data_IF_136880347100
#
_entry.id   IF_136880347100
#
_cell.length_a   1.000
_cell.length_b   1.000
_cell.length_c   1.000
_cell.angle_alpha   90.00
_cell.angle_beta   90.00
_cell.angle_gamma   90.00
#
_symmetry.space_group_name_H-M   'P 1'
#
loop_
_entity.id
_entity.type
_entity.pdbx_description
1 polymer ?
#
# COMPACT_ATOMS: atom_id res chain seq x y z
N UNK A 1 -9.30 -1.94 -21.39
CA UNK A 1 -8.85 -2.32 -20.29
C UNK A 1 -7.69 -3.32 -20.54
N UNK A 2 -6.22 -3.07 -20.17
CA UNK A 2 -5.63 -4.47 -20.07
C UNK A 2 -5.70 -4.47 -18.60
N UNK A 3 -6.31 -5.68 -17.79
CA UNK A 3 -5.87 -6.33 -16.28
C UNK A 3 -4.82 -6.81 -16.61
N UNK A 4 -3.49 -6.05 -16.04
CA UNK A 4 -2.13 -6.91 -15.34
C UNK A 4 -1.94 -7.19 -14.25
N UNK A 5 -1.80 -8.31 -13.62
CA UNK A 5 -1.50 -8.88 -12.57
C UNK A 5 0.33 -8.04 -12.06
N UNK A 6 0.38 -7.97 -11.02
CA UNK A 6 1.48 -7.11 -10.43
C UNK A 6 2.36 -8.06 -9.47
N UNK A 7 1.82 -9.53 -9.35
CA UNK A 7 2.51 -10.45 -8.44
C UNK A 7 1.49 -11.91 -8.81
N UNK A 8 2.34 -12.70 -8.69
CA UNK A 8 1.71 -14.58 -8.76
C UNK A 8 0.86 -14.47 -7.40
N UNK A 9 -0.35 -15.59 -8.28
CA UNK A 9 -1.52 -15.72 -7.08
C UNK A 9 -1.68 -17.02 -7.39
N UNK A 10 -1.85 -18.07 -6.13
CA UNK A 10 -2.39 -19.34 -6.11
C UNK A 10 -1.70 -20.13 -4.87
N UNK A 11 -0.65 -21.37 -5.55
CA UNK A 11 -0.65 -22.25 -4.18
C UNK A 11 0.76 -21.35 -3.94
N UNK A 12 0.64 -21.42 -2.12
CA UNK A 12 1.63 -21.05 -1.70
C UNK A 12 3.32 -22.07 -1.40
N UNK A 13 3.11 -23.18 -2.11
CA UNK A 13 4.08 -24.13 -2.43
C UNK A 13 4.42 -24.22 -3.26
N UNK A 14 4.23 -23.08 -4.28
CA UNK A 14 4.79 -23.02 -5.54
C UNK A 14 5.08 -21.07 -5.37
N UNK A 15 5.42 -20.99 -4.24
CA UNK A 15 5.81 -19.78 -3.97
C UNK A 15 5.15 -18.49 -5.00
N UNK A 16 3.65 -18.92 -4.42
CA UNK A 16 3.02 -17.27 -4.77
C UNK A 16 2.84 -16.22 -4.00
N UNK A 17 3.10 -15.01 -4.83
CA UNK A 17 3.15 -13.83 -3.45
C UNK A 17 2.10 -13.48 -2.88
N UNK A 18 0.57 -13.73 -3.68
CA UNK A 18 -0.67 -13.72 -3.08
C UNK A 18 -0.68 -12.32 -2.83
N UNK A 19 -0.88 -11.44 -3.40
CA UNK A 19 -0.65 -9.80 -3.06
C UNK A 19 -2.51 -9.65 -3.08
N UNK A 20 -3.03 -8.97 -1.80
CA UNK A 20 -4.37 -8.93 -1.98
C UNK A 20 -4.97 -8.62 -3.13
N UNK A 21 -4.42 -7.36 -3.39
CA UNK A 21 -5.16 -6.96 -4.72
C UNK A 21 -5.53 -8.01 -6.22
N UNK A 22 -4.29 -8.51 -6.03
CA UNK A 22 -3.76 -9.78 -7.19
C UNK A 22 -4.72 -10.81 -7.19
N UNK A 23 -5.14 -11.26 -5.92
CA UNK A 23 -6.12 -12.22 -5.50
C UNK A 23 -7.26 -11.97 -5.70
N UNK A 24 -7.94 -10.41 -5.38
CA UNK A 24 -9.46 -10.12 -5.50
C UNK A 24 -9.24 -10.08 -7.32
N UNK A 25 -8.78 -9.97 -8.09
CA UNK A 25 -8.30 -9.58 -9.26
C UNK A 25 -9.07 -10.74 -9.71
N UNK A 26 -7.75 -11.95 -9.65
CA UNK A 26 -8.08 -13.37 -10.43
C UNK A 26 -9.31 -14.14 -9.46
N UNK A 27 -9.96 -13.55 -8.47
CA UNK A 27 -11.00 -14.02 -7.91
C UNK A 27 -12.18 -13.54 -8.50
N UNK A 28 -12.36 -12.09 -9.10
CA UNK A 28 -13.54 -12.12 -9.90
C UNK A 28 -13.68 -12.20 -11.14
N UNK A 29 -12.54 -12.18 -12.07
CA UNK A 29 -12.34 -13.10 -13.28
C UNK A 29 -12.40 -14.63 -12.91
N UNK A 30 -11.98 -15.17 -11.72
CA UNK A 30 -12.72 -16.84 -12.02
C UNK A 30 -14.44 -16.83 -11.83
N UNK A 31 -14.56 -15.88 -10.47
CA UNK A 31 -15.88 -15.27 -10.65
C UNK A 31 -16.81 -15.23 -11.66
N UNK A 32 -16.84 -14.45 -12.90
CA UNK A 32 -16.89 -13.92 -13.89
C UNK A 32 -17.28 -15.22 -14.79
N UNK A 33 -16.00 -16.14 -15.00
CA UNK A 33 -15.57 -17.17 -16.00
C UNK A 33 -16.58 -18.33 -15.48
N UNK A 34 -16.62 -18.51 -14.14
CA UNK A 34 -17.77 -19.31 -13.41
C UNK A 34 -19.05 -19.04 -14.37
N UNK A 35 -19.70 -18.16 -14.14
CA UNK A 35 -20.95 -17.67 -14.82
C UNK A 35 -20.79 -17.61 -15.96
N UNK A 36 -19.98 -16.78 -16.70
CA UNK A 36 -20.12 -16.77 -18.42
C UNK A 36 -19.83 -18.41 -18.99
N UNK A 37 -19.00 -19.07 -18.55
CA UNK A 37 -18.83 -20.48 -19.04
C UNK A 37 -19.98 -21.55 -18.33
N UNK A 38 -20.30 -21.30 -17.67
CA UNK A 38 -21.65 -21.79 -16.64
C UNK A 38 -20.83 -23.53 -16.50
N UNK A 39 -19.85 -22.79 -15.22
CA UNK A 39 -18.50 -23.74 -14.96
C UNK A 39 -18.47 -23.70 -12.92
N UNK A 40 -19.80 -24.06 -12.45
CA UNK A 40 -19.59 -23.58 -11.14
C UNK A 40 -18.35 -24.07 -10.31
N UNK A 41 -17.52 -24.65 -10.77
CA UNK A 41 -16.30 -25.41 -10.50
C UNK A 41 -15.18 -24.25 -10.71
N UNK A 42 -15.06 -23.38 -11.45
CA UNK A 42 -14.45 -21.84 -11.62
C UNK A 42 -14.85 -21.15 -10.46
N UNK A 43 -15.92 -21.42 -9.39
CA UNK A 43 -16.24 -20.26 -8.34
C UNK A 43 -15.33 -20.40 -7.42
N UNK A 44 -14.66 -18.91 -6.97
CA UNK A 44 -13.87 -19.11 -5.73
C UNK A 44 -13.85 -18.74 -4.53
N UNK A 45 -16.09 -18.83 -4.94
CA UNK A 45 -16.52 -19.06 -3.60
C UNK A 45 -16.44 -17.60 -2.39
N UNK A 46 -16.29 -16.86 -3.68
CA UNK A 46 -15.71 -14.71 -3.07
C UNK A 46 -14.97 -14.39 -3.31
N UNK A 47 -15.02 -13.03 -3.00
CA UNK A 47 -13.97 -12.17 -3.52
C UNK A 47 -13.26 -11.37 -2.17
N UNK A 48 -12.20 -12.07 -1.29
CA UNK A 48 -11.96 -11.49 -0.23
C UNK A 48 -10.46 -11.09 -0.34
N UNK A 49 -9.69 -11.17 -1.56
CA UNK A 49 -8.11 -10.95 -1.91
C UNK A 49 -7.57 -11.85 -0.93
N UNK A 50 -7.76 -12.62 -0.43
CA UNK A 50 -7.30 -14.04 0.03
C UNK A 50 -7.02 -15.44 -0.02
N UNK A 51 -5.68 -15.98 -0.18
CA UNK A 51 -5.58 -17.18 -0.37
C UNK A 51 -5.17 -18.31 1.29
N UNK A 52 -6.18 -19.16 1.02
CA UNK A 52 -5.97 -19.75 2.54
C UNK A 52 -4.27 -20.46 2.95
N UNK A 53 -3.59 -20.45 3.82
CA UNK A 53 -2.49 -20.52 4.09
C UNK A 53 -2.47 -22.17 4.12
N UNK A 54 -2.27 -23.21 3.85
CA UNK A 54 -1.72 -24.31 3.84
C UNK A 54 -1.72 -24.68 5.59
N UNK A 55 -2.41 -25.98 6.37
CA UNK A 55 -3.01 -26.87 5.51
C UNK A 55 -4.53 -26.95 4.71
N UNK A 56 -4.74 -25.52 5.31
CA UNK A 56 -6.14 -24.95 4.78
C UNK A 56 -6.57 -25.07 3.21
N UNK A 57 -7.35 -25.86 3.16
CA UNK A 57 -8.01 -25.75 1.30
C UNK A 57 -8.75 -24.50 0.32
N UNK A 58 -7.80 -24.00 -0.26
CA UNK A 58 -8.42 -22.66 -0.87
C UNK A 58 -9.01 -23.29 -2.06
N UNK A 59 -10.12 -22.30 -2.14
CA UNK A 59 -11.67 -22.30 -2.75
C UNK A 59 -11.09 -21.65 -4.08
N UNK A 60 -10.44 -20.52 -3.83
CA UNK A 60 -9.92 -19.98 -5.13
C UNK A 60 -8.47 -20.66 -5.67
N UNK A 61 -7.52 -21.49 -4.79
CA UNK A 61 -6.77 -22.41 -5.86
C UNK A 61 -7.21 -23.60 -6.14
N UNK A 62 -8.09 -24.54 -5.94
CA UNK A 62 -9.34 -25.26 -6.49
C UNK A 62 -9.79 -24.62 -7.71
N UNK A 63 -10.10 -23.82 -7.53
CA UNK A 63 -10.94 -22.44 -8.90
C UNK A 63 -10.06 -22.64 -9.93
N UNK A 64 -8.47 -22.39 -9.80
CA UNK A 64 -7.23 -22.17 -10.34
C UNK A 64 -7.43 -23.54 -11.21
N UNK A 65 -6.90 -24.63 -10.52
CA UNK A 65 -6.67 -25.47 -10.56
C UNK A 65 -7.74 -26.34 -11.81
N UNK A 66 -9.67 -25.71 -11.16
CA UNK A 66 -10.20 -26.45 -12.48
C UNK A 66 -10.53 -25.68 -13.42
N UNK A 67 -9.90 -24.16 -14.00
CA UNK A 67 -9.78 -23.85 -15.06
C UNK A 67 -8.76 -24.29 -15.64
N UNK A 68 -7.03 -24.53 -15.19
CA UNK A 68 -6.34 -24.51 -15.91
C UNK A 68 -6.01 -26.36 -16.43
N UNK A 69 -7.04 -26.85 -15.80
CA UNK A 69 -7.12 -28.41 -16.53
C UNK A 69 -8.21 -28.43 -17.74
N UNK A 70 -8.91 -27.28 -17.86
CA UNK A 70 -9.77 -27.06 -19.32
C UNK A 70 -9.39 -26.27 -20.42
N UNK A 71 -8.17 -25.37 -19.86
CA UNK A 71 -8.45 -24.35 -20.64
C UNK A 71 -6.67 -24.14 -20.69
N UNK A 72 -5.70 -24.72 -19.78
CA UNK A 72 -4.07 -24.66 -19.97
C UNK A 72 -3.43 -26.05 -20.05
N UNK A 73 -2.27 -26.27 -20.53
CA UNK A 73 -1.42 -27.16 -20.87
C UNK A 73 -0.76 -27.82 -19.79
N UNK A 74 -0.90 -27.20 -18.25
CA UNK A 74 -0.87 -27.53 -17.13
C UNK A 74 -1.34 -27.30 -16.18
N UNK A 75 -0.96 -27.61 -14.63
CA UNK A 75 -1.83 -27.80 -13.74
C UNK A 75 -1.15 -27.47 -12.54
N UNK A 76 -0.93 -26.67 -12.25
CA UNK A 76 0.12 -26.31 -11.16
C UNK A 76 -0.48 -25.19 -10.18
N UNK A 77 -1.89 -24.60 -10.22
CA UNK A 77 -2.15 -23.89 -9.07
C UNK A 77 -1.59 -22.63 -8.65
N UNK A 78 -1.00 -22.09 -9.76
CA UNK A 78 -0.35 -21.05 -9.93
C UNK A 78 -0.70 -19.53 -11.24
N UNK A 79 -1.46 -18.76 -11.04
CA UNK A 79 -1.44 -17.69 -12.39
C UNK A 79 0.06 -16.68 -12.00
N UNK A 80 0.42 -16.29 -13.31
CA UNK A 80 1.75 -15.56 -13.22
C UNK A 80 1.37 -14.11 -13.94
N UNK A 81 1.79 -13.03 -13.92
CA UNK A 81 1.51 -12.20 -14.94
C UNK A 81 2.13 -12.96 -16.52
N UNK A 82 1.45 -12.04 -17.07
CA UNK A 82 1.73 -13.26 -18.79
C UNK A 82 1.51 -13.92 -19.07
N UNK A 83 1.20 -14.82 -17.86
CA UNK A 83 1.28 -16.39 -18.15
C UNK A 83 -0.05 -16.87 -19.14
N UNK A 84 0.63 -18.37 -19.39
CA UNK A 84 -0.47 -18.80 -20.21
C UNK A 84 -2.29 -19.02 -19.93
N UNK A 85 -2.25 -19.13 -18.36
CA UNK A 85 -3.41 -19.42 -17.28
C UNK A 85 -3.73 -17.91 -17.33
N UNK A 86 -3.22 -16.89 -17.79
CA UNK A 86 -3.91 -15.10 -17.30
C UNK A 86 -3.99 -14.78 -18.71
N UNK A 87 -3.53 -15.23 -19.96
CA UNK A 87 -3.88 -14.68 -21.12
C UNK A 87 -5.11 -15.48 -21.36
N UNK A 88 -5.36 -16.95 -21.05
CA UNK A 88 -6.87 -17.99 -21.39
C UNK A 88 -7.85 -17.27 -20.44
N UNK A 89 -7.50 -17.52 -19.42
CA UNK A 89 -8.51 -16.73 -18.54
C UNK A 89 -9.26 -15.32 -19.02
N UNK A 90 -8.47 -13.98 -19.64
CA UNK A 90 -8.54 -13.03 -20.20
C UNK A 90 -9.83 -13.48 -21.30
N UNK A 91 -9.21 -14.19 -22.31
CA UNK A 91 -9.75 -14.23 -23.53
C UNK A 91 -11.24 -15.37 -23.74
N UNK A 92 -11.03 -16.30 -21.75
CA UNK A 92 -12.53 -16.66 -21.50
C UNK A 92 -13.31 -16.01 -21.37
N UNK A 93 -13.33 -14.73 -20.92
CA UNK A 93 -14.29 -13.65 -20.43
C UNK A 93 -14.32 -12.32 -21.20
N UNK A 94 -13.61 -12.47 -21.90
CA UNK A 94 -13.31 -11.52 -23.11
C UNK A 94 -14.27 -11.42 -24.55
N UNK A 95 -14.52 -12.34 -24.57
CA UNK A 95 -15.68 -12.99 -25.35
C UNK A 95 -16.99 -12.13 -25.54
N UNK A 96 -17.48 -11.86 -24.55
CA UNK A 96 -18.73 -11.20 -23.82
C UNK A 96 -19.12 -10.18 -22.83
N UNK A 97 -18.22 -9.33 -22.38
CA UNK A 97 -18.76 -8.25 -21.52
C UNK A 97 -18.60 -6.59 -22.00
N UNK A 98 -20.15 -6.77 -22.75
CA UNK A 98 -20.67 -4.83 -22.46
C UNK A 98 -20.81 -4.89 -21.05
N UNK A 99 -19.56 -3.97 -20.21
CA UNK A 99 -19.92 -3.36 -19.30
C UNK A 99 -21.01 -2.40 -18.97
N UNK A 100 -22.02 -2.57 -18.19
CA UNK A 100 -22.96 -1.52 -17.48
C UNK A 100 -22.32 -0.13 -17.44
N UNK A 101 -22.60 0.92 -18.39
CA UNK A 101 -21.97 2.24 -18.27
C UNK A 101 -22.38 2.56 -16.67
N UNK A 102 -21.42 2.31 -16.15
CA UNK A 102 -22.01 3.59 -14.63
C UNK A 102 -21.20 5.03 -14.96
N UNK A 103 -22.59 5.97 -14.74
CA UNK A 103 -21.83 7.16 -15.38
C UNK A 103 -20.46 7.79 -15.32
N UNK A 104 -19.87 8.18 -15.91
CA UNK A 104 -18.71 8.73 -16.09
C UNK A 104 -18.09 9.35 -14.64
N UNK A 105 -17.33 8.70 -13.89
CA UNK A 105 -16.62 9.47 -13.00
C UNK A 105 -15.33 9.56 -13.86
N UNK A 106 -14.57 10.65 -13.55
CA UNK A 106 -13.26 11.11 -14.20
C UNK A 106 -12.20 10.20 -14.08
N UNK A 107 -11.40 10.07 -14.85
CA UNK A 107 -10.60 9.04 -15.57
C UNK A 107 -9.88 8.72 -14.23
N UNK A 108 -9.81 7.64 -13.94
CA UNK A 108 -9.45 6.59 -13.13
C UNK A 108 -8.29 6.34 -13.13
N UNK A 109 -7.18 6.25 -12.76
CA UNK A 109 -5.04 6.51 -13.80
C UNK A 109 -5.43 5.09 -13.30
N UNK A 110 -4.24 4.88 -14.47
CA UNK A 110 -3.40 3.31 -14.85
C UNK A 110 -3.02 2.41 -13.74
N UNK A 111 -2.41 3.15 -12.73
CA UNK A 111 -2.15 3.00 -11.26
C UNK A 111 -2.50 1.84 -9.94
N UNK A 112 -3.85 1.75 -10.04
CA UNK A 112 -4.48 1.25 -9.48
C UNK A 112 -3.98 -0.42 -8.45
N UNK A 113 -3.62 -0.28 -7.43
CA UNK A 113 -2.31 -0.97 -7.04
C UNK A 113 -1.19 -1.02 -6.74
N UNK A 114 -0.54 0.11 -7.77
CA UNK A 114 1.07 0.55 -7.33
C UNK A 114 1.84 1.50 -6.48
N UNK A 115 2.49 0.94 -5.72
CA UNK A 115 3.21 2.08 -4.86
C UNK A 115 4.17 2.92 -5.56
N UNK A 116 4.31 4.04 -5.20
CA UNK A 116 5.19 5.12 -5.73
C UNK A 116 6.18 5.55 -4.62
N UNK A 117 7.12 5.73 -4.64
CA UNK A 117 8.13 6.55 -3.66
C UNK A 117 7.22 8.12 -3.58
N UNK A 118 7.60 8.62 -2.41
CA UNK A 118 6.77 9.88 -2.38
C UNK A 118 7.03 11.21 -2.88
N UNK A 119 8.29 10.98 -3.43
CA UNK A 119 8.78 12.42 -4.16
C UNK A 119 9.60 11.82 -5.52
N UNK A 120 9.70 12.70 -6.69
CA UNK A 120 10.23 12.08 -7.88
C UNK A 120 11.71 12.11 -7.97
N UNK A 121 11.91 12.08 -7.25
CA UNK A 121 13.84 11.91 -7.21
C UNK A 121 13.89 11.54 -5.61
N UNK A 122 14.89 10.66 -5.23
CA UNK A 122 15.19 10.05 -4.21
C UNK A 122 16.09 11.55 -3.64
N UNK A 123 15.66 11.33 -2.27
CA UNK A 123 16.53 11.91 -1.59
C UNK A 123 18.22 12.29 -1.27
N UNK A 124 19.15 13.47 -1.17
CA UNK A 124 20.59 13.12 -1.18
C UNK A 124 20.53 12.25 -0.20
N UNK A 125 19.96 12.47 1.16
CA UNK A 125 20.76 12.02 2.32
C UNK A 125 19.32 10.65 2.02
N UNK A 126 20.53 9.29 2.71
CA UNK A 126 19.97 7.99 3.13
C UNK A 126 18.51 8.15 4.21
N UNK A 127 17.69 7.18 4.14
CA UNK A 127 17.26 7.09 5.56
C UNK A 127 16.81 6.11 6.01
N UNK A 128 18.19 4.99 5.85
CA UNK A 128 18.45 4.07 6.46
C UNK A 128 19.44 4.08 7.30
N UNK A 129 20.40 5.27 7.49
CA UNK A 129 21.37 5.97 9.16
C UNK A 129 20.50 6.38 9.93
N UNK A 130 21.00 6.41 11.11
CA UNK A 130 20.63 7.59 12.28
C UNK A 130 21.41 8.69 11.53
N UNK A 131 20.70 9.69 11.96
CA UNK A 131 19.51 9.87 12.78
C UNK A 131 17.91 9.83 12.14
N UNK A 132 18.16 9.87 10.47
CA UNK A 132 16.81 9.95 9.95
C UNK A 132 16.10 8.06 9.73
N UNK A 133 16.60 7.27 10.25
CA UNK A 133 16.52 5.56 10.35
C UNK A 133 14.91 5.70 11.58
N UNK A 134 13.90 4.31 10.96
CA UNK A 134 13.38 4.01 11.82
C UNK A 134 14.02 3.84 13.06
N UNK A 135 13.43 3.87 14.40
CA UNK A 135 14.02 3.23 15.54
C UNK A 135 15.55 4.07 16.40
N UNK A 136 15.48 5.34 15.33
CA UNK A 136 16.75 6.34 15.87
C UNK A 136 17.05 6.10 17.06
N UNK A 137 17.40 6.95 18.11
CA UNK A 137 17.48 7.55 19.10
C UNK A 137 16.44 8.71 19.15
N UNK A 138 15.97 9.31 19.97
CA UNK A 138 15.28 10.70 20.12
C UNK A 138 14.94 11.19 21.37
N UNK A 139 15.14 12.11 21.93
CA UNK A 139 14.80 12.88 23.07
C UNK A 139 15.84 12.49 24.22
N UNK A 140 17.52 11.95 23.78
CA UNK A 140 18.21 11.37 24.58
C UNK A 140 17.87 10.07 24.78
N UNK A 141 17.52 9.07 23.82
CA UNK A 141 16.74 8.00 24.10
C UNK A 141 16.12 7.62 24.62
N UNK A 142 15.45 8.75 25.25
CA UNK A 142 14.00 8.50 25.28
C UNK A 142 13.06 7.77 24.76
N UNK A 143 13.04 8.91 23.85
CA UNK A 143 11.74 7.16 22.66
C UNK A 143 12.77 7.07 21.13
N UNK A 144 12.00 6.44 20.62
CA UNK A 144 12.39 5.57 19.69
C UNK A 144 11.69 6.81 18.61
N UNK A 145 12.64 6.83 17.26
CA UNK A 145 12.03 7.39 15.77
C UNK A 145 11.20 6.67 15.23
N UNK A 146 9.60 7.03 15.44
CA UNK A 146 8.65 6.07 14.65
C UNK A 146 8.56 6.49 13.00
N UNK A 147 9.41 6.87 12.24
CA UNK A 147 9.33 6.64 10.78
C UNK A 147 10.65 6.77 10.46
N UNK A 148 10.93 7.29 9.05
CA UNK A 148 12.02 7.90 7.98
C UNK A 148 11.44 8.81 7.40
N UNK A 149 12.91 9.88 7.94
CA UNK A 149 12.87 11.37 7.51
C UNK A 149 13.53 11.39 6.14
N UNK A 150 12.66 12.05 5.15
CA UNK A 150 13.03 12.04 4.29
C UNK A 150 13.19 13.54 3.55
N UNK A 151 14.69 13.75 3.83
CA UNK A 151 15.29 15.50 3.71
C UNK A 151 15.08 15.69 2.01
N UNK A 152 14.27 17.10 2.10
CA UNK A 152 13.91 17.62 0.93
C UNK A 152 14.10 19.34 1.57
N UNK A 153 14.02 20.14 0.18
CA UNK A 153 13.63 21.89 1.10
C UNK A 153 12.09 21.68 1.03
N UNK A 154 12.12 23.18 1.55
CA UNK A 154 10.58 22.95 2.17
C UNK A 154 9.90 23.67 0.70
N UNK A 155 8.67 23.39 0.71
CA UNK A 155 7.73 23.55 -0.25
C UNK A 155 7.72 22.59 -1.51
N UNK A 156 8.65 21.50 -1.67
CA UNK A 156 8.94 20.56 -2.46
C UNK A 156 7.50 19.84 -2.26
N UNK A 157 6.69 19.15 -3.22
CA UNK A 157 5.71 18.21 -3.28
C UNK A 157 6.16 17.00 -3.20
N UNK A 158 5.19 16.66 -1.99
CA UNK A 158 4.89 15.51 -1.76
C UNK A 158 3.77 14.19 -2.32
N UNK A 159 3.98 13.25 -2.71
CA UNK A 159 3.01 12.60 -3.60
C UNK A 159 2.34 10.94 -2.75
N UNK A 160 1.11 11.05 -2.97
CA UNK A 160 0.57 9.93 -2.22
C UNK A 160 1.34 8.37 -2.65
N UNK A 161 1.66 7.69 -1.67
CA UNK A 161 2.58 6.41 -1.94
C UNK A 161 1.06 5.60 -2.76
N UNK A 162 0.39 5.39 -2.71
CA UNK A 162 -1.03 4.86 -3.66
C UNK A 162 -2.15 4.98 -3.17
N UNK A 163 -3.00 4.67 -4.18
CA UNK A 163 -4.70 5.34 -3.75
C UNK A 163 -4.60 4.84 -2.34
N UNK A 164 -5.82 5.78 -2.22
CA UNK A 164 -6.14 5.57 -0.59
C UNK A 164 -7.31 6.47 -0.11
N UNK A 165 -8.02 7.14 0.65
CA UNK A 165 -8.62 7.69 1.73
C UNK A 165 -8.06 8.33 2.61
N UNK A 166 -7.85 9.73 2.79
CA UNK A 166 -7.16 10.69 3.91
C UNK A 166 -8.07 10.64 4.65
N UNK A 167 -7.88 10.06 5.89
CA UNK A 167 -8.88 9.53 7.14
C UNK A 167 -8.46 10.93 7.99
N UNK A 168 -7.35 11.08 8.07
CA UNK A 168 -7.41 12.74 9.10
C UNK A 168 -6.44 13.41 8.32
N UNK A 169 -6.92 14.90 8.73
CA UNK A 169 -5.95 16.20 8.44
C UNK A 169 -6.48 17.45 7.39
N UNK A 170 -5.90 17.91 7.21
CA UNK A 170 -3.83 18.17 7.95
C UNK A 170 -4.71 18.80 9.40
N UNK A 171 -3.37 18.24 10.61
CA UNK A 171 -3.93 19.18 11.65
C UNK A 171 -1.89 18.76 12.08
N UNK A 172 -2.29 19.62 13.42
CA UNK A 172 -0.92 20.06 14.22
C UNK A 172 -0.45 19.20 14.64
N UNK A 173 1.06 18.90 14.19
CA UNK A 173 1.82 18.23 14.47
C UNK A 173 3.04 18.08 15.58
N UNK A 174 4.21 17.97 14.56
CA UNK A 174 5.20 19.05 15.36
C UNK A 174 6.17 20.52 15.13
N UNK A 175 7.10 20.83 15.91
CA UNK A 175 7.69 21.99 15.91
C UNK A 175 6.74 22.87 14.43
N UNK A 176 5.49 23.41 14.82
CA UNK A 176 4.85 24.25 13.65
C UNK A 176 4.52 23.40 12.47
N UNK A 177 4.95 22.33 11.91
CA UNK A 177 4.42 21.30 10.79
C UNK A 177 2.52 20.88 10.98
N UNK A 178 2.56 20.28 9.94
CA UNK A 178 1.37 19.37 10.05
C UNK A 178 1.14 18.06 9.59
N UNK A 179 0.10 17.21 9.73
CA UNK A 179 0.59 15.93 9.09
C UNK A 179 -0.90 15.60 8.59
N UNK A 180 -0.98 14.88 7.68
CA UNK A 180 -1.93 13.89 7.44
C UNK A 180 -2.10 12.14 7.49
N UNK A 181 -2.94 11.67 7.39
CA UNK A 181 -3.40 10.45 7.96
C UNK A 181 -4.20 9.91 6.52
N UNK A 182 -3.63 8.83 5.79
CA UNK A 182 -4.14 8.10 4.52
C UNK A 182 -4.54 6.81 4.73
N UNK A 183 -5.53 6.30 4.75
CA UNK A 183 -5.47 4.72 4.50
C UNK A 183 -5.24 4.32 2.95
N UNK A 184 -4.17 3.31 2.93
CA UNK A 184 -4.18 2.92 1.51
C UNK A 184 -4.17 1.63 1.39
N UNK A 185 -5.55 0.59 2.32
CA UNK A 185 -6.30 -0.22 1.52
C UNK A 185 -5.44 -1.44 2.98
N UNK A 186 -3.69 -1.52 2.50
CA UNK A 186 -3.29 -2.55 3.12
C UNK A 186 -2.52 -1.53 4.13
N UNK A 187 -2.73 -0.64 4.25
CA UNK A 187 -1.75 0.23 5.37
C UNK A 187 -2.28 1.66 5.41
N UNK A 188 -2.16 2.14 6.71
CA UNK A 188 -1.83 3.59 7.01
C UNK A 188 -0.55 4.22 6.95
N UNK A 189 -0.76 4.92 6.16
CA UNK A 189 0.83 6.33 5.90
C UNK A 189 0.41 7.46 6.61
N UNK A 190 1.49 8.05 7.86
CA UNK A 190 1.71 9.45 8.37
C UNK A 190 2.54 10.09 7.10
N UNK A 191 1.92 11.26 6.74
CA UNK A 191 2.76 12.06 5.89
C UNK A 191 2.75 13.42 6.94
N UNK A 192 4.12 13.33 7.89
CA UNK A 192 4.18 14.32 8.65
C UNK A 192 5.10 15.48 8.41
N UNK A 193 5.39 16.29 8.96
CA UNK A 193 6.30 17.69 8.62
C UNK A 193 5.69 18.34 7.70
N UNK A 194 4.80 18.51 7.15
CA UNK A 194 3.92 18.86 5.86
C UNK A 194 3.79 20.43 6.45
N UNK A 195 3.70 21.20 5.23
CA UNK A 195 2.59 22.46 5.23
C UNK A 195 1.26 22.57 6.01
N UNK A 196 0.81 23.37 6.21
CA UNK A 196 -0.57 23.34 6.80
C UNK A 196 -1.65 23.67 5.53
N UNK A 197 -1.06 24.38 4.51
CA UNK A 197 -1.72 24.15 2.94
C UNK A 197 -1.81 22.81 2.28
N UNK A 198 -2.50 21.92 2.18
CA UNK A 198 -2.32 20.89 1.48
C UNK A 198 -3.80 20.84 0.33
N UNK A 199 -3.46 20.15 -0.34
CA UNK A 199 -4.21 19.73 -2.14
C UNK A 199 -5.61 19.20 -1.34
N UNK A 200 -5.32 18.31 -0.41
CA UNK A 200 -6.49 17.37 -0.20
C UNK A 200 -6.97 17.43 1.41
N UNK A 201 -7.72 17.00 1.49
CA UNK A 201 -8.34 17.19 3.23
C UNK A 201 -9.23 15.90 3.86
N UNK A 202 -9.43 15.47 4.87
CA UNK A 202 -10.04 14.48 5.50
C UNK A 202 -11.55 13.97 4.60
N UNK A 203 -11.84 13.00 4.01
CA UNK A 203 -12.43 12.32 3.34
C UNK A 203 -12.43 12.41 2.18
N UNK A 204 -11.21 12.99 1.49
CA UNK A 204 -10.62 12.94 -0.07
C UNK A 204 -10.55 11.56 -0.27
N UNK A 205 -10.80 10.71 -1.46
CA UNK A 205 -9.91 10.22 -2.36
C UNK A 205 -8.70 10.44 -3.38
N UNK A 206 -7.90 9.96 -2.80
CA UNK A 206 -6.33 10.30 -3.42
C UNK A 206 -5.95 9.33 -4.39
N UNK A 207 -5.31 9.44 -5.38
CA UNK A 207 -4.81 8.25 -6.42
C UNK A 207 -2.73 8.31 -5.94
N UNK A 208 -2.60 7.23 -6.14
CA UNK A 208 -0.88 7.10 -6.37
C UNK A 208 -0.63 7.95 -7.47
N UNK A 209 0.55 8.23 -6.89
CA UNK A 209 1.58 9.85 -7.66
C UNK A 209 0.85 10.79 -7.73
N UNK A 210 -0.32 11.38 -7.05
CA UNK A 210 -1.20 12.50 -7.01
C UNK A 210 -0.15 13.11 -5.26
N UNK A 211 -0.32 14.66 -6.18
CA UNK A 211 0.17 15.70 -5.52
C UNK A 211 -0.88 16.06 -3.99
N UNK A 212 -0.40 15.76 -2.93
CA UNK A 212 -1.02 15.60 -1.65
C UNK A 212 -1.16 17.28 -0.84
N UNK A 213 0.58 17.08 -0.87
CA UNK A 213 1.27 18.04 0.73
C UNK A 213 2.60 18.47 0.21
N UNK A 214 2.74 19.58 0.90
CA UNK A 214 4.36 20.16 0.49
C UNK A 214 4.93 19.80 1.87
N UNK A 215 6.40 20.00 1.79
CA UNK A 215 7.55 19.80 3.07
C UNK A 215 6.93 21.02 3.43
N UNK A 216 7.35 20.80 5.30
CA UNK A 216 7.24 21.68 5.85
C UNK A 216 8.00 22.65 6.04
N UNK A 217 8.42 22.79 7.28
CA UNK A 217 9.49 23.85 7.77
C UNK A 217 9.68 23.50 9.61
N UNK A 218 10.47 22.69 10.10
CA UNK A 218 10.24 22.84 11.68
C UNK A 218 11.29 23.72 12.03
N UNK A 219 10.37 24.60 13.48
CA UNK A 219 10.83 24.98 13.90
C UNK A 219 11.29 25.41 15.24
N UNK A 220 12.16 26.26 15.79
CA UNK A 220 13.07 25.89 17.05
C UNK A 220 13.82 24.85 16.85
N UNK A 221 14.15 24.02 16.23
CA UNK A 221 15.05 23.11 16.21
C UNK A 221 16.52 23.56 15.69
N UNK A 222 18.16 22.74 16.07
CA UNK A 222 19.41 22.95 14.81
C UNK A 222 19.34 21.44 14.30
N UNK A 223 18.71 21.15 14.23
CA UNK A 223 19.17 20.07 13.04
C UNK A 223 18.25 20.44 11.64
N UNK A 224 18.92 19.75 10.39
CA UNK A 224 18.10 19.46 9.44
C UNK A 224 16.77 20.18 9.53
N UNK A 225 15.95 21.15 9.36
CA UNK A 225 14.65 21.44 9.49
C UNK A 225 13.59 20.78 8.21
N UNK A 226 13.94 20.70 7.06
CA UNK A 226 13.10 20.58 6.31
C UNK A 226 12.79 18.62 5.43
N UNK A 227 12.11 18.17 5.49
CA UNK A 227 12.13 16.49 5.68
C UNK A 227 10.25 16.44 5.18
N UNK A 228 9.68 15.39 5.05
CA UNK A 228 8.91 14.43 4.86
C UNK A 228 9.52 13.71 6.33
N UNK A 229 8.42 13.36 7.65
CA UNK A 229 8.33 12.38 8.32
C UNK A 229 7.27 11.66 7.62
N UNK A 230 7.81 10.17 7.88
CA UNK A 230 6.66 8.98 7.00
C UNK A 230 6.80 7.96 7.80
N UNK A 231 5.30 7.81 8.26
CA UNK A 231 5.20 6.53 9.38
C UNK A 231 4.64 5.85 8.60
N UNK A 232 4.80 4.27 8.82
CA UNK A 232 3.20 3.01 8.39
C UNK A 232 2.93 2.34 9.80
N UNK A 233 1.59 2.25 8.76
CA UNK A 233 1.08 1.08 10.41
C UNK A 233 0.34 0.05 9.80
N UNK A 234 0.18 -1.10 9.57
CA UNK A 234 -0.48 -2.34 8.84
C UNK A 234 -1.65 -2.72 9.53
N UNK A 235 -2.12 -1.80 9.98
CA UNK A 235 -3.70 -1.61 10.51
C UNK A 235 -4.28 -2.78 11.22
N UNK A 236 -3.23 -3.33 11.75
CA UNK A 236 -3.39 -4.77 13.09
C UNK A 236 -4.30 -4.19 14.06
N UNK A 237 -4.17 -2.97 14.57
CA UNK A 237 -4.70 -2.23 15.20
C UNK A 237 -5.60 -0.91 15.19
N UNK A 238 -6.48 -0.55 15.63
CA UNK A 238 -7.84 0.90 15.73
C UNK A 238 -7.04 2.20 16.59
N UNK A 239 -7.79 2.78 16.41
CA UNK A 239 -7.66 4.21 17.49
C UNK A 239 -6.62 5.30 16.74
N UNK A 240 -6.38 5.99 17.59
CA UNK A 240 -5.43 6.96 17.46
C UNK A 240 -3.93 6.95 16.92
N UNK A 241 -2.90 7.11 16.18
CA UNK A 241 -1.93 6.73 15.84
C UNK A 241 -0.63 7.33 17.04
N UNK A 242 -0.79 8.19 17.61
CA UNK A 242 -0.29 8.75 18.23
C UNK A 242 -0.82 8.39 19.84
N UNK A 243 0.51 7.56 20.46
CA UNK A 243 -0.17 7.11 21.99
C UNK A 243 0.53 8.07 22.92
N UNK A 244 0.18 8.80 23.58
CA UNK A 244 0.85 9.36 25.08
C UNK A 244 1.05 8.81 26.01
N UNK A 245 0.52 7.31 26.23
CA UNK A 245 1.29 6.52 27.34
C UNK A 245 2.05 5.85 27.29
N UNK A 246 3.34 5.68 27.35
CA UNK A 246 4.65 4.74 26.79
C UNK A 246 4.61 3.32 27.57
N UNK A 247 3.42 2.90 28.40
CA UNK A 247 3.00 1.58 28.54
C UNK A 247 2.30 1.01 27.43
N UNK A 248 1.98 2.07 26.67
CA UNK A 248 0.41 1.70 25.67
C UNK A 248 1.49 1.81 24.49
N UNK A 249 1.89 1.91 24.06
CA UNK A 249 3.02 2.53 22.47
C UNK A 249 3.56 1.03 22.44
N UNK A 250 3.75 1.16 20.78
CA UNK A 250 4.68 0.23 20.62
C UNK A 250 6.18 0.85 21.11
N UNK A 251 7.12 -0.52 21.79
CA UNK A 251 8.35 -0.43 21.85
C UNK A 251 9.34 -0.80 21.12
N UNK A 252 10.61 -0.42 21.01
CA UNK A 252 11.74 -0.95 20.30
C UNK A 252 11.73 -2.34 21.06
N UNK A 253 13.15 -3.28 20.99
CA UNK A 253 13.19 -4.15 21.16
C UNK A 253 13.77 -4.34 22.54
N UNK A 254 14.76 -2.98 23.09
CA UNK A 254 15.33 -2.56 24.01
C UNK A 254 14.01 -1.40 25.19
N UNK A 255 13.22 -1.75 24.64
CA UNK A 255 12.08 -1.34 26.07
C UNK A 255 11.60 0.06 25.69
N UNK A 256 12.58 0.88 24.57
CA UNK A 256 12.37 2.59 24.16
C UNK A 256 11.10 2.31 23.50
N UNK A 257 10.11 3.18 23.80
CA UNK A 257 8.53 3.43 23.24
C UNK A 257 8.98 4.55 22.32
N UNK A 258 8.17 4.26 20.69
CA UNK A 258 7.71 4.96 19.74
C UNK A 258 6.50 6.14 20.20
N UNK A 259 6.12 6.06 21.48
CA UNK A 259 5.02 7.00 21.43
C UNK A 259 3.68 6.77 20.19
N UNK A 260 3.53 5.51 19.63
CA UNK A 260 2.29 5.43 18.26
C UNK A 260 2.24 4.17 18.75
N UNK A 261 0.89 3.93 18.08
CA UNK A 261 0.15 2.62 18.13
C UNK A 261 0.83 1.52 18.13
N UNK A 262 0.41 0.10 18.20
CA UNK A 262 1.00 -0.85 18.52
C UNK A 262 1.04 -1.66 17.14
N UNK A 263 0.57 -1.19 15.85
CA UNK A 263 0.64 -1.40 14.60
C UNK A 263 1.47 -0.62 14.21
N UNK A 264 2.34 -0.08 14.49
CA UNK A 264 3.34 0.61 13.72
C UNK A 264 4.62 -0.24 13.03
N UNK A 265 5.19 -0.16 12.07
CA UNK A 265 5.91 -0.63 11.32
C UNK A 265 6.99 -0.17 10.37
N UNK A 266 8.00 -0.43 10.71
CA UNK A 266 9.17 -0.13 10.12
C UNK A 266 8.97 0.00 8.32
N UNK A 267 8.82 1.75 8.21
CA UNK A 267 9.43 2.10 6.53
C UNK A 267 10.21 1.91 5.75
N UNK A 268 11.56 1.26 5.86
CA UNK A 268 12.26 1.42 5.84
C UNK A 268 12.47 0.65 4.14
N UNK A 269 11.94 -1.27 4.39
CA UNK A 269 12.20 -2.07 3.28
C UNK A 269 10.98 -1.55 2.27
N UNK A 270 9.76 -0.76 2.40
CA UNK A 270 8.75 -0.58 1.48
C UNK A 270 9.27 0.71 1.03
N UNK A 271 10.32 1.60 1.63
CA UNK A 271 10.26 2.96 0.76
C UNK A 271 12.01 2.45 -0.30
N UNK A 272 12.79 1.45 0.33
CA UNK A 272 13.37 0.90 -0.24
C UNK A 272 13.34 0.21 -1.86
N UNK A 273 12.20 -0.47 -1.93
CA UNK A 273 11.22 -1.40 -2.53
C UNK A 273 10.43 0.32 -3.82
N UNK A 274 9.87 1.15 -3.28
CA UNK A 274 9.25 2.19 -3.81
C UNK A 274 9.93 3.18 -4.46
N UNK A 275 11.33 3.19 -4.18
CA UNK A 275 12.61 4.03 -4.66
C UNK A 275 12.76 4.24 -6.02
N UNK A 276 12.33 2.97 -6.63
CA UNK A 276 12.56 2.18 -8.35
C UNK A 276 11.11 3.19 -8.84
N UNK A 277 10.51 2.89 -8.33
CA UNK A 277 9.19 4.08 -9.01
C UNK A 277 8.57 5.34 -8.88
N UNK A 278 8.93 6.15 -9.23
CA UNK A 278 8.40 7.91 -9.41
C UNK A 278 7.54 8.06 -9.85
N UNK A 279 6.48 8.96 -8.93
CA UNK A 279 5.42 9.82 -9.49
C UNK A 279 5.83 10.48 -11.02
N UNK A 280 5.24 11.03 -11.71
CA UNK A 280 5.13 11.04 -13.26
C UNK A 280 4.78 12.94 -12.42
N UNK A 281 6.17 13.82 -13.40
CA UNK A 281 5.79 15.01 -12.52
C UNK A 281 5.40 16.33 -13.93
#
# INVERSE_FOLDING_TARGET
>A
MSSSLSASVGRWERRARNCPPDVEVVQRLLETAAHTLQAPQLDPKGVDGKIAHPPATSNTVAAIEAFQRRYTSSVDGLIKPDSQTWHALLDAIGKTVEVPSVPSQPDVSDHAGECFFPFPTPPVSDWIHSPRAFASNRNNGRRAHAGCDLYFEKGTWIHAIADGIVTRGPYPFYCETFALEVDHGEFIARYGEIQKTTTVKEGDRIQAGEQIAKVGHLIGIRVPSDMLHLELYDKTASGPLTITDANRSKKRSDGIPFMRRTDLIDPTSRLTQWQVRFPEV
#
